data_IF_583185181028
#
_entry.id   IF_583185181028
#
_cell.length_a   1.000
_cell.length_b   1.000
_cell.length_c   1.000
_cell.angle_alpha   90.00
_cell.angle_beta   90.00
_cell.angle_gamma   90.00
#
_symmetry.space_group_name_H-M   'P 1'
#
loop_
_entity.id
_entity.type
_entity.pdbx_description
1 polymer ?
#
# COMPACT_ATOMS: atom_id res chain seq x y z
N UNK A 1 -0.23 13.91 17.76
CA UNK A 1 -1.24 12.87 16.53
C UNK A 1 -0.39 13.73 15.67
N UNK A 2 -1.31 13.19 14.15
CA UNK A 2 -0.43 14.05 12.98
C UNK A 2 -1.63 13.51 11.84
N UNK A 3 -1.04 14.41 10.92
CA UNK A 3 -2.69 14.67 9.86
C UNK A 3 -2.96 13.03 9.15
N UNK A 4 -4.20 12.52 9.48
CA UNK A 4 -4.83 10.93 8.65
C UNK A 4 -5.43 11.15 7.31
N UNK A 5 -6.29 10.61 7.11
CA UNK A 5 -6.93 10.87 5.80
C UNK A 5 -7.87 11.78 5.61
N UNK A 6 -8.32 11.91 6.58
CA UNK A 6 -9.39 13.32 6.73
C UNK A 6 -9.13 14.56 6.52
N UNK A 7 -7.56 14.98 6.06
CA UNK A 7 -7.05 16.21 5.55
C UNK A 7 -7.15 15.62 4.04
N UNK A 8 -7.34 14.98 3.89
CA UNK A 8 -7.30 14.70 2.07
C UNK A 8 -8.73 15.19 1.37
N UNK A 9 -10.26 15.20 2.82
CA UNK A 9 -11.26 15.35 2.68
C UNK A 9 -11.49 17.34 1.83
N UNK A 10 -10.82 17.49 2.71
CA UNK A 10 -11.21 19.66 2.52
C UNK A 10 -9.87 19.85 1.87
N UNK A 11 -9.64 21.49 1.86
CA UNK A 11 -9.12 21.92 1.16
C UNK A 11 -7.27 21.69 1.74
N UNK A 12 -6.13 22.29 1.33
CA UNK A 12 -4.98 21.93 2.11
C UNK A 12 -4.70 20.48 2.36
N UNK A 13 -4.90 19.65 1.15
CA UNK A 13 -4.54 17.90 1.26
C UNK A 13 -2.87 17.68 1.90
N UNK A 14 -2.91 16.84 2.12
CA UNK A 14 -1.62 15.88 2.81
C UNK A 14 -1.04 15.94 1.12
N UNK A 15 0.12 16.47 0.76
CA UNK A 15 1.55 16.66 -0.42
C UNK A 15 1.49 14.96 -0.50
N UNK A 16 1.72 14.37 -1.95
CA UNK A 16 2.05 12.98 -1.87
C UNK A 16 2.91 12.56 -0.90
N UNK A 17 4.42 13.00 -0.56
CA UNK A 17 5.05 12.59 0.18
C UNK A 17 4.69 12.50 1.55
N UNK A 18 3.49 12.52 2.15
CA UNK A 18 3.10 12.33 3.25
C UNK A 18 3.27 10.82 3.82
N UNK A 19 2.86 10.40 3.34
CA UNK A 19 2.69 8.94 3.69
C UNK A 19 4.37 8.33 3.67
N UNK A 20 5.02 8.24 3.09
CA UNK A 20 6.56 8.08 2.88
C UNK A 20 7.51 9.25 4.23
N UNK A 21 7.01 10.33 4.39
CA UNK A 21 7.44 10.82 5.72
C UNK A 21 7.06 10.75 7.18
N UNK A 22 5.71 10.23 7.47
CA UNK A 22 5.08 9.42 8.20
C UNK A 22 5.73 8.56 8.67
N UNK A 23 6.57 7.44 7.68
CA UNK A 23 7.08 6.45 8.38
C UNK A 23 7.75 6.44 8.87
N UNK A 24 8.53 7.02 8.86
CA UNK A 24 10.31 7.42 9.24
C UNK A 24 10.45 8.87 10.34
N UNK A 25 8.64 9.36 10.75
CA UNK A 25 8.80 10.07 11.67
C UNK A 25 7.71 9.72 12.39
N UNK A 26 6.38 10.03 12.00
CA UNK A 26 5.46 9.84 13.23
C UNK A 26 5.38 8.41 13.72
N UNK A 27 5.99 7.42 12.68
CA UNK A 27 5.98 6.05 13.07
C UNK A 27 6.50 5.69 13.81
N UNK A 28 7.63 6.13 14.64
CA UNK A 28 8.51 5.67 15.01
C UNK A 28 8.46 5.78 16.70
N UNK A 29 7.36 6.35 16.90
CA UNK A 29 6.53 6.72 17.89
C UNK A 29 5.39 5.30 18.07
N UNK A 30 4.77 4.90 17.59
CA UNK A 30 4.18 3.40 17.63
C UNK A 30 2.57 4.08 16.36
N UNK A 31 1.52 2.74 16.74
CA UNK A 31 0.42 2.81 15.62
C UNK A 31 0.04 4.25 15.47
N UNK A 32 -0.61 4.38 14.50
CA UNK A 32 -1.20 5.24 14.05
C UNK A 32 -2.99 4.87 13.34
N UNK A 33 -3.83 5.27 13.78
CA UNK A 33 -5.11 5.07 13.09
C UNK A 33 -5.17 6.36 11.79
N UNK A 34 -4.83 5.69 10.75
CA UNK A 34 -4.78 6.90 9.39
C UNK A 34 -5.53 6.86 8.83
N UNK A 35 -6.62 5.87 9.22
CA UNK A 35 -8.22 5.66 8.41
C UNK A 35 -7.76 5.84 6.66
N UNK A 36 -7.12 4.58 6.05
CA UNK A 36 -6.77 4.45 4.80
C UNK A 36 -8.25 3.61 4.08
N UNK A 37 -7.70 3.69 2.86
CA UNK A 37 -8.84 2.64 1.84
C UNK A 37 -9.90 3.60 1.05
N UNK A 38 -9.76 4.73 1.12
CA UNK A 38 -10.76 5.88 0.03
C UNK A 38 -10.25 5.40 -1.41
N UNK A 39 -11.16 4.36 -1.91
CA UNK A 39 -11.35 3.94 -3.49
C UNK A 39 -11.94 4.65 -4.57
N UNK A 40 -12.71 5.50 -3.77
CA UNK A 40 -13.37 6.37 -4.59
C UNK A 40 -12.18 7.31 -5.31
N UNK A 41 -11.28 7.52 -4.42
CA UNK A 41 -10.15 8.96 -4.20
C UNK A 41 -10.96 10.31 -4.09
N UNK A 42 -11.94 10.47 -3.63
CA UNK A 42 -12.67 11.26 -3.75
C UNK A 42 -12.97 12.23 -1.79
N UNK A 43 -13.04 13.51 -2.02
CA UNK A 43 -13.14 14.31 -1.05
C UNK A 43 -14.63 15.23 -1.03
N UNK A 44 -15.08 15.60 -0.10
CA UNK A 44 -15.54 16.63 -0.13
C UNK A 44 -15.47 17.52 -1.16
N UNK A 45 -16.94 17.90 -1.82
CA UNK A 45 -17.26 18.13 -3.02
C UNK A 45 -16.58 18.05 -4.22
N UNK A 46 -16.60 16.37 -4.69
CA UNK A 46 -15.79 15.66 -5.56
C UNK A 46 -14.40 16.17 -5.76
N UNK A 47 -13.90 16.49 -4.81
CA UNK A 47 -12.27 17.43 -5.03
C UNK A 47 -11.20 16.15 -4.90
N UNK A 48 -10.48 15.82 -5.66
CA UNK A 48 -9.65 14.53 -5.81
C UNK A 48 -8.68 14.77 -4.77
N UNK A 49 -8.30 13.77 -4.51
CA UNK A 49 -7.02 12.63 -2.91
C UNK A 49 -5.75 12.69 -3.76
N UNK A 50 -4.94 12.85 -3.44
CA UNK A 50 -3.67 13.01 -3.98
C UNK A 50 -3.12 11.49 -3.80
N UNK A 51 -3.38 10.85 -4.39
CA UNK A 51 -3.43 9.10 -3.99
C UNK A 51 -3.87 8.31 -5.61
N UNK A 52 -3.17 6.98 -5.48
CA UNK A 52 -3.57 6.37 -6.64
C UNK A 52 -4.20 5.29 -5.93
N UNK A 53 -4.70 4.59 -6.63
CA UNK A 53 -5.96 2.84 -5.98
C UNK A 53 -4.69 2.12 -5.56
N UNK A 54 -3.73 1.67 -6.09
CA UNK A 54 -2.42 0.61 -5.28
C UNK A 54 -1.74 1.45 -4.18
N UNK A 55 -1.77 2.58 -4.35
CA UNK A 55 -0.59 3.45 -2.77
C UNK A 55 -2.11 3.03 -2.10
N UNK A 56 -3.18 3.69 -1.94
CA UNK A 56 -4.23 2.99 -0.91
C UNK A 56 -4.38 2.19 -0.35
N UNK A 57 -4.38 0.99 -1.06
CA UNK A 57 -4.20 -0.40 -0.75
C UNK A 57 -2.97 -0.57 0.05
N UNK A 58 -1.30 -0.23 -0.68
CA UNK A 58 -0.31 0.02 0.26
C UNK A 58 -0.52 0.17 1.37
N UNK A 59 -0.96 0.81 2.11
CA UNK A 59 -1.21 1.96 3.16
C UNK A 59 -1.86 0.78 4.50
N UNK A 60 -2.76 -0.40 3.90
CA UNK A 60 -3.00 -1.15 5.14
C UNK A 60 -1.52 -1.98 5.46
N UNK A 61 -0.46 -2.04 4.83
CA UNK A 61 0.46 -2.70 5.13
C UNK A 61 2.06 -1.72 5.99
N UNK A 62 1.63 -0.69 4.86
CA UNK A 62 3.00 0.71 5.56
C UNK A 62 2.71 0.98 6.68
N UNK A 63 1.32 1.70 6.77
CA UNK A 63 1.04 2.29 8.02
C UNK A 63 0.28 1.26 9.22
N UNK A 64 1.28 1.01 9.99
CA UNK A 64 0.85 -0.01 10.66
C UNK A 64 -0.04 0.68 12.33
N UNK A 65 -1.27 -0.08 12.36
CA UNK A 65 -1.79 -0.18 13.24
C UNK A 65 -3.22 -1.12 13.67
N UNK A 66 -3.04 -1.75 14.80
CA UNK A 66 -3.85 -3.10 15.15
C UNK A 66 -5.30 -3.10 15.14
N UNK A 67 -5.85 -1.81 14.37
CA UNK A 67 -7.22 -1.22 14.33
C UNK A 67 -7.09 -0.65 13.32
N UNK A 68 -7.46 -1.20 11.65
CA UNK A 68 -7.48 -0.73 10.53
C UNK A 68 -8.28 0.12 9.99
N UNK A 69 -9.45 1.36 9.45
CA UNK A 69 -10.55 1.40 9.14
C UNK A 69 -10.38 1.06 7.84
N UNK A 70 -11.59 1.06 7.10
CA UNK A 70 -12.08 0.67 6.07
C UNK A 70 -12.97 2.30 5.50
N UNK A 71 -12.59 2.47 5.18
CA UNK A 71 -12.84 4.61 5.23
C UNK A 71 -13.80 5.18 4.34
N UNK A 72 -14.23 4.58 2.93
CA UNK A 72 -14.70 4.66 2.15
C UNK A 72 -16.10 3.96 2.65
N UNK A 73 -17.27 4.48 1.64
CA UNK A 73 -18.62 4.32 1.79
C UNK A 73 -18.89 2.73 1.20
N UNK A 74 -19.96 1.64 1.70
CA UNK A 74 -19.95 0.83 1.08
C UNK A 74 -20.30 0.84 -0.34
N UNK A 75 -20.81 1.64 -0.72
CA UNK A 75 -21.72 2.28 -2.29
C UNK A 75 -19.46 1.91 -3.21
N UNK A 76 -18.67 3.05 -2.87
CA UNK A 76 -18.11 2.75 -3.42
C UNK A 76 -17.20 1.52 -3.49
N UNK A 77 -17.00 0.98 -2.45
CA UNK A 77 -16.28 -0.45 -2.15
C UNK A 77 -16.81 -1.55 -2.94
N UNK A 78 -18.28 -0.93 -3.33
CA UNK A 78 -19.12 -2.54 -4.27
C UNK A 78 -18.78 -1.61 -5.73
N UNK A 79 -17.85 -0.88 -6.09
CA UNK A 79 -17.40 -0.47 -7.53
C UNK A 79 -16.20 -1.08 -7.79
N UNK A 80 -15.06 -1.61 -7.03
CA UNK A 80 -14.13 -1.75 -6.72
C UNK A 80 -13.63 -3.33 -6.12
N UNK A 81 -14.44 -4.17 -6.56
CA UNK A 81 -14.23 -5.62 -6.00
C UNK A 81 -13.10 -6.29 -5.90
N UNK A 82 -12.23 -6.44 -7.08
CA UNK A 82 -10.45 -6.61 -7.18
C UNK A 82 -9.92 -6.25 -5.78
N UNK A 83 -10.14 -4.60 -5.53
CA UNK A 83 -9.20 -3.91 -4.51
C UNK A 83 -9.71 -4.22 -3.52
N UNK A 84 -11.52 -4.30 -2.85
CA UNK A 84 -11.73 -4.96 -1.73
C UNK A 84 -11.28 -6.50 -1.42
N UNK A 85 -10.88 -7.42 -2.76
CA UNK A 85 -10.66 -8.32 -1.87
C UNK A 85 -9.12 -8.17 -0.91
N UNK A 86 -8.42 -7.62 -1.74
CA UNK A 86 -6.60 -7.29 -0.86
C UNK A 86 -7.66 -7.02 0.80
N UNK A 87 -8.48 -5.62 0.75
CA UNK A 87 -8.58 -5.28 1.82
C UNK A 87 -9.11 -6.19 3.25
N UNK A 88 -10.14 -7.17 2.09
CA UNK A 88 -10.89 -8.18 3.04
C UNK A 88 -9.40 -9.61 3.42
N UNK A 89 -8.80 -9.58 2.79
CA UNK A 89 -7.23 -10.30 2.90
C UNK A 89 -5.97 -10.19 3.70
N UNK A 90 -5.79 -8.86 3.42
CA UNK A 90 -5.16 -8.20 4.56
C UNK A 90 -5.41 -8.43 6.08
N UNK A 91 -4.36 -8.72 6.87
CA UNK A 91 -4.47 -8.57 8.51
C UNK A 91 -3.82 -7.33 9.17
N UNK A 92 -4.18 -6.84 10.40
CA UNK A 92 -3.49 -5.78 11.21
C UNK A 92 -3.07 -6.02 12.16
N UNK A 93 -2.38 -7.23 12.42
CA UNK A 93 -1.75 -8.10 13.16
C UNK A 93 -0.49 -8.99 12.80
N UNK A 94 0.97 -8.69 12.91
CA UNK A 94 2.11 -8.78 12.29
C UNK A 94 3.42 -10.04 13.41
N UNK A 95 3.60 -11.22 12.77
CA UNK A 95 4.68 -11.62 13.88
C UNK A 95 5.96 -11.04 13.43
N UNK A 96 6.21 -10.43 11.97
CA UNK A 96 7.44 -9.93 11.61
C UNK A 96 6.93 -8.43 10.64
N UNK A 97 8.14 -7.63 11.05
CA UNK A 97 7.58 -6.61 9.66
C UNK A 97 9.22 -6.08 9.83
N UNK A 98 9.06 -6.14 8.43
CA UNK A 98 10.73 -5.78 7.55
C UNK A 98 10.75 -4.37 6.79
N UNK A 99 11.60 -3.31 7.07
CA UNK A 99 11.63 -2.33 6.29
C UNK A 99 12.37 -3.23 4.86
N UNK A 100 11.86 -2.94 3.54
CA UNK A 100 13.02 -3.73 2.70
C UNK A 100 13.68 -2.15 1.93
N UNK A 101 13.29 -1.49 1.73
CA UNK A 101 14.04 -0.10 1.40
C UNK A 101 13.33 0.87 1.63
N UNK A 102 13.83 2.24 1.53
CA UNK A 102 13.02 3.59 1.90
C UNK A 102 14.08 4.32 1.55
N UNK A 103 13.76 6.20 1.37
CA UNK A 103 14.10 6.92 1.27
C UNK A 103 13.29 8.41 1.99
N UNK A 104 13.47 8.93 3.39
CA UNK A 104 12.72 9.88 3.62
C UNK A 104 12.34 10.54 2.89
N UNK A 105 11.16 11.44 2.93
CA UNK A 105 9.82 11.97 1.55
C UNK A 105 10.36 11.34 0.56
N UNK A 106 10.65 10.35 0.39
CA UNK A 106 10.60 10.25 -1.64
C UNK A 106 9.83 8.42 -1.20
N UNK A 107 9.87 7.57 -0.66
CA UNK A 107 9.64 6.11 -0.86
C UNK A 107 9.89 5.25 0.44
N UNK A 108 8.70 4.21 0.54
CA UNK A 108 9.25 2.76 1.57
C UNK A 108 8.47 2.02 1.16
N UNK A 109 9.00 0.84 0.94
CA UNK A 109 8.76 -0.81 0.81
C UNK A 109 8.84 -1.28 2.01
N UNK A 110 7.67 -2.14 2.61
CA UNK A 110 7.31 -3.11 4.13
C UNK A 110 6.63 -4.28 3.81
N UNK A 111 7.76 -5.22 4.18
CA UNK A 111 7.12 -6.92 4.28
C UNK A 111 6.66 -6.97 5.80
N UNK A 112 5.79 -7.52 5.68
CA UNK A 112 4.70 -7.93 7.15
C UNK A 112 4.90 -9.82 7.01
N UNK A 113 4.88 -10.29 8.00
CA UNK A 113 4.32 -11.76 7.90
C UNK A 113 3.07 -11.45 8.64
N UNK A 114 2.14 -12.00 8.68
CA UNK A 114 0.57 -12.23 9.54
C UNK A 114 0.70 -13.12 10.66
N UNK A 115 0.52 -12.43 11.73
CA UNK A 115 0.54 -13.34 13.31
C UNK A 115 -0.04 -14.84 12.76
N UNK A 116 0.45 -15.68 13.83
CA UNK A 116 -0.02 -16.87 13.84
C UNK A 116 -0.81 -17.33 12.19
N UNK A 117 0.27 -16.34 11.23
CA UNK A 117 -0.06 -17.29 9.38
C UNK A 117 0.85 -17.41 9.04
N UNK A 118 1.22 -18.11 7.69
CA UNK A 118 1.84 -18.00 6.27
C UNK A 118 2.48 -17.07 5.66
N UNK A 119 1.17 -16.03 5.51
CA UNK A 119 1.16 -15.49 4.36
C UNK A 119 2.45 -14.57 4.79
N UNK A 120 2.64 -13.38 4.01
CA UNK A 120 3.33 -12.22 3.87
C UNK A 120 2.47 -10.93 3.01
N UNK A 121 2.85 -9.80 3.23
CA UNK A 121 1.97 -9.18 2.69
C UNK A 121 3.27 -7.91 2.20
N UNK A 122 3.09 -7.47 1.40
CA UNK A 122 4.14 -5.93 1.21
C UNK A 122 3.69 -5.29 0.72
N UNK A 123 3.79 -3.83 1.31
CA UNK A 123 3.18 -2.43 0.58
C UNK A 123 4.53 -1.43 0.94
N UNK A 124 3.96 -1.14 -0.67
CA UNK A 124 5.16 0.07 -1.33
C UNK A 124 4.53 1.13 -1.76
N UNK A 125 4.88 2.37 -1.13
CA UNK A 125 4.02 3.85 -1.18
C UNK A 125 5.32 4.54 -1.91
N UNK A 126 5.24 5.99 -2.49
CA UNK A 126 5.89 6.68 -3.12
C UNK A 126 5.03 8.65 -2.96
N UNK A 127 5.88 9.43 -3.03
CA UNK A 127 6.19 10.73 -3.40
C UNK A 127 5.34 11.04 -4.75
N UNK A 128 5.89 12.47 -5.58
CA UNK A 128 5.12 12.81 -6.04
C UNK A 128 5.52 12.29 -7.70
N UNK A 129 6.80 11.66 -7.82
CA UNK A 129 7.85 11.65 -8.46
C UNK A 129 7.68 9.82 -8.68
N UNK A 130 7.39 9.61 -9.93
CA UNK A 130 7.65 8.33 -10.19
C UNK A 130 8.91 7.44 -10.29
N UNK A 131 8.63 6.46 -10.08
CA UNK A 131 10.35 5.67 -9.79
C UNK A 131 10.10 4.12 -9.44
N UNK A 132 11.03 3.43 -9.59
CA UNK A 132 11.34 1.77 -9.67
C UNK A 132 12.42 1.67 -8.08
N UNK A 133 11.13 0.63 -7.67
CA UNK A 133 11.75 0.14 -6.33
C UNK A 133 12.31 -1.04 -6.42
N UNK A 134 13.36 -1.97 -6.52
CA UNK A 134 13.98 -3.29 -6.30
C UNK A 134 14.12 -3.52 -4.73
N UNK A 135 13.51 -4.81 -4.66
CA UNK A 135 13.84 -5.51 -3.57
C UNK A 135 14.36 -6.62 -3.66
N UNK A 136 14.72 -7.79 -2.80
CA UNK A 136 14.85 -8.98 -2.73
C UNK A 136 14.22 -9.87 -1.65
N UNK A 137 13.24 -10.84 -2.19
CA UNK A 137 12.66 -11.77 -0.86
C UNK A 137 13.68 -12.51 -0.29
N UNK A 138 14.30 -12.64 -0.08
CA UNK A 138 15.51 -13.54 0.84
C UNK A 138 14.50 -13.53 2.79
N UNK A 139 13.71 -12.95 2.91
CA UNK A 139 13.17 -12.55 3.84
C UNK A 139 12.39 -13.94 4.00
N UNK A 140 11.79 -14.28 2.36
CA UNK A 140 11.25 -16.08 2.54
C UNK A 140 11.58 -17.04 3.03
N UNK A 141 11.08 -17.99 3.37
CA UNK A 141 11.17 -19.33 3.42
C UNK A 141 12.02 -19.91 2.62
N UNK A 142 13.26 -20.49 2.73
CA UNK A 142 14.00 -21.08 1.78
C UNK A 142 13.75 -22.49 1.08
N UNK A 143 13.66 -22.66 -0.14
CA UNK A 143 12.90 -23.61 -0.98
C UNK A 143 11.21 -23.77 -0.83
N UNK A 144 10.85 -22.92 -0.13
CA UNK A 144 9.04 -22.81 -0.55
C UNK A 144 8.58 -21.88 -1.37
N UNK A 145 7.83 -22.33 -2.05
CA UNK A 145 7.19 -21.32 -2.87
C UNK A 145 5.84 -20.27 -2.99
N UNK A 146 6.08 -19.18 -2.91
CA UNK A 146 4.70 -18.57 -2.63
C UNK A 146 3.97 -18.37 -4.19
N UNK A 147 2.86 -17.86 -4.16
CA UNK A 147 1.72 -17.40 -4.71
C UNK A 147 1.66 -16.08 -4.63
N UNK A 148 2.48 -15.33 -5.17
CA UNK A 148 2.20 -13.70 -5.18
C UNK A 148 1.17 -12.99 -5.76
N UNK A 149 -0.09 -12.44 -4.93
CA UNK A 149 -1.19 -11.54 -5.86
C UNK A 149 -0.39 -10.25 -5.94
N UNK A 150 -0.24 -9.40 -6.58
CA UNK A 150 0.46 -8.10 -6.83
C UNK A 150 -0.68 -7.06 -7.76
N UNK A 151 -1.28 -6.03 -6.66
CA UNK A 151 -1.41 -4.59 -6.89
C UNK A 151 -0.87 -4.05 -7.14
N UNK A 152 -0.81 -3.29 -8.35
CA UNK A 152 0.24 -2.19 -8.84
C UNK A 152 -0.57 -1.22 -9.50
N UNK A 153 0.21 -0.32 -9.51
CA UNK A 153 -0.17 1.04 -10.33
C UNK A 153 -0.17 0.30 -11.71
N UNK A 154 -1.05 0.99 -12.40
CA UNK A 154 -1.47 0.87 -13.88
C UNK A 154 -0.62 2.08 -14.70
N UNK A 155 -0.17 1.06 -15.99
CA UNK A 155 0.90 1.50 -16.69
C UNK A 155 1.38 3.07 -17.04
N UNK A 156 0.09 3.56 -16.86
CA UNK A 156 -0.54 5.45 -17.12
C UNK A 156 -1.27 6.09 -15.70
N UNK A 157 -0.96 5.05 -14.32
CA UNK A 157 -1.38 5.37 -13.57
C UNK A 157 -0.55 7.22 -13.33
N UNK A 158 -1.57 7.94 -13.07
CA UNK A 158 -0.85 8.99 -12.26
C UNK A 158 -1.90 9.78 -11.60
N UNK A 159 -1.63 10.23 -10.19
CA UNK A 159 -2.45 10.55 -8.96
C UNK A 159 -3.01 12.51 -9.55
N UNK A 160 -2.47 13.27 -10.51
CA UNK A 160 -2.50 14.20 -11.07
C UNK A 160 -4.04 14.29 -12.06
N UNK A 161 -4.40 13.11 -12.55
CA UNK A 161 -5.09 12.72 -13.67
C UNK A 161 -6.83 11.53 -13.29
N UNK A 162 -7.45 11.66 -14.11
CA UNK A 162 -8.60 10.29 -13.61
C UNK A 162 -7.73 9.13 -13.83
N UNK A 163 -6.60 8.85 -14.57
CA UNK A 163 -6.08 7.28 -14.59
C UNK A 163 -5.08 7.17 -12.95
N UNK A 164 -5.66 7.93 -11.84
CA UNK A 164 -5.56 7.41 -10.63
C UNK A 164 -6.26 6.23 -10.27
N UNK A 165 -6.97 6.03 -10.94
CA UNK A 165 -8.13 4.67 -10.66
C UNK A 165 -7.34 3.38 -11.67
N UNK A 166 -6.32 4.00 -12.33
CA UNK A 166 -5.59 2.75 -13.42
C UNK A 166 -4.77 1.67 -12.45
N UNK A 167 -4.80 0.74 -12.50
CA UNK A 167 -4.41 -0.88 -11.71
C UNK A 167 -4.22 -1.79 -12.60
N UNK A 168 -3.11 -2.40 -12.33
CA UNK A 168 -2.97 -3.95 -12.55
C UNK A 168 -2.78 -5.00 -11.77
N UNK A 169 -3.30 -6.11 -11.84
CA UNK A 169 -3.76 -7.11 -11.05
C UNK A 169 -3.33 -8.58 -11.64
N UNK A 170 -2.05 -8.97 -10.72
CA UNK A 170 -1.56 -9.99 -11.68
C UNK A 170 -0.93 -10.98 -10.39
N UNK A 171 -0.91 -12.16 -10.97
CA UNK A 171 -0.32 -13.43 -10.25
C UNK A 171 1.03 -13.99 -10.62
N UNK A 172 1.59 -14.32 -9.61
CA UNK A 172 3.40 -14.40 -9.95
C UNK A 172 3.99 -16.12 -9.07
N UNK A 173 4.30 -16.88 -9.16
CA UNK A 173 5.45 -18.01 -8.39
C UNK A 173 6.47 -17.19 -8.22
N UNK A 174 7.03 -16.62 -7.15
CA UNK A 174 7.60 -16.45 -6.20
C UNK A 174 8.52 -17.07 -5.25
N UNK A 175 9.56 -16.90 -5.01
CA UNK A 175 10.54 -18.23 -3.79
C UNK A 175 11.66 -17.16 -3.26
N UNK A 176 12.38 -17.52 -2.13
CA UNK A 176 13.50 -16.46 -1.79
C UNK A 176 14.58 -16.32 -1.96
N UNK A 177 14.83 -16.69 -3.84
CA UNK A 177 15.78 -16.54 -4.10
C UNK A 177 15.39 -15.35 -5.69
N UNK A 178 14.14 -14.99 -5.59
CA UNK A 178 13.50 -14.04 -6.24
C UNK A 178 13.89 -12.51 -5.65
N UNK A 179 13.52 -11.42 -7.13
CA UNK A 179 13.81 -10.07 -6.45
C UNK A 179 12.68 -9.87 -7.23
N UNK A 180 11.89 -8.18 -6.73
CA UNK A 180 10.76 -7.74 -7.14
C UNK A 180 11.41 -6.29 -7.58
N UNK A 181 10.81 -6.21 -9.09
CA UNK A 181 11.45 -4.49 -9.11
C UNK A 181 9.73 -4.16 -9.71
N UNK A 182 9.25 -3.03 -8.65
CA UNK A 182 8.00 -2.36 -8.56
C UNK A 182 8.30 -1.08 -8.98
N UNK A 183 7.02 -0.74 -10.00
CA UNK A 183 6.93 0.60 -10.75
C UNK A 183 5.95 1.21 -9.27
N UNK A 184 6.35 2.34 -8.76
CA UNK A 184 5.27 3.10 -8.18
C UNK A 184 5.13 4.50 -9.23
N UNK A 185 3.63 4.72 -9.28
CA UNK A 185 3.22 6.10 -10.36
C UNK A 185 3.71 7.06 -9.50
N UNK A 186 3.58 8.10 -10.29
CA UNK A 186 3.37 9.51 -9.19
C UNK A 186 2.17 9.54 -8.53
N UNK A 187 2.42 9.86 -6.87
CA UNK A 187 1.66 9.60 -5.76
C UNK A 187 1.01 8.52 -5.74
N UNK A 188 1.93 7.53 -6.20
CA UNK A 188 1.34 5.91 -6.16
C UNK A 188 2.14 4.67 -5.21
N UNK A 189 1.88 3.50 -5.70
CA UNK A 189 2.37 2.37 -5.02
C UNK A 189 2.00 1.06 -5.41
N UNK A 190 2.12 0.15 -4.29
CA UNK A 190 1.85 -0.97 -4.76
C UNK A 190 1.37 -1.85 -3.69
N UNK A 191 0.61 -2.78 -3.97
CA UNK A 191 0.19 -4.06 -2.21
C UNK A 191 0.48 -5.51 -3.31
N UNK A 192 1.40 -6.18 -2.58
CA UNK A 192 1.40 -7.37 -2.58
C UNK A 192 0.80 -8.45 -1.37
N UNK A 193 0.42 -9.41 -1.57
CA UNK A 193 -0.39 -10.72 -0.63
C UNK A 193 0.74 -12.11 -1.52
N UNK A 194 1.64 -12.34 -0.42
CA UNK A 194 2.12 -13.57 -0.57
C UNK A 194 1.55 -15.10 -0.04
N UNK A 195 1.15 -15.76 -0.25
CA UNK A 195 0.83 -17.14 0.21
C UNK A 195 1.38 -18.21 -0.11
N UNK A 196 1.47 -18.63 0.96
CA UNK A 196 2.65 -19.58 1.27
C UNK A 196 1.93 -20.76 -0.03
N UNK A 197 2.93 -21.62 -0.43
CA UNK A 197 2.72 -22.80 -1.27
C UNK A 197 2.27 -24.03 -0.58
N UNK A 198 1.97 -24.88 -0.69
CA UNK A 198 1.88 -26.09 -0.45
C UNK A 198 3.36 -27.09 -0.43
#
# INVERSE_FOLDING_TARGET
GMRGMEYNAWGGKNPPEHEANIVFTRMLEGPMDFTPGILSLKGEKDSDILSTLAKQLALYVVIYSPVVMVADTPENYAKYPKEMKFIRDVPTDWEDSRVLNGEIGDFVTIARKERDGKNWYIGGVGDEEAREVNFRLDFLIPGKSYTAEIYRDGDDADYRTEKRHSIAIETRKLTSTDSLTMRMAPGGGFAIRLVEGK
#
